data_IF_510952399026
#
_entry.id   IF_510952399026
#
_cell.length_a   1.000
_cell.length_b   1.000
_cell.length_c   1.000
_cell.angle_alpha   90.00
_cell.angle_beta   90.00
_cell.angle_gamma   90.00
#
_symmetry.space_group_name_H-M   'P 1'
#
loop_
_entity.id
_entity.type
_entity.pdbx_description
1 polymer ?
#
# COMPACT_ATOMS: atom_id res chain seq x y z
N UNK A 1 5.98 6.93 2.49
CA UNK A 1 5.18 6.89 3.50
C UNK A 1 4.84 7.85 4.60
N UNK A 2 4.99 8.91 4.13
CA UNK A 2 4.70 9.99 5.13
C UNK A 2 3.10 9.69 6.12
N UNK A 3 3.41 9.98 7.86
CA UNK A 3 2.66 9.63 8.84
C UNK A 3 1.53 8.52 8.77
N UNK A 4 2.73 7.32 8.05
CA UNK A 4 1.80 6.08 8.20
C UNK A 4 2.71 5.42 9.56
N UNK A 5 2.24 4.71 10.48
CA UNK A 5 2.52 4.25 11.27
C UNK A 5 2.77 2.57 11.22
N UNK A 6 3.81 2.23 11.35
CA UNK A 6 4.09 0.91 11.24
C UNK A 6 4.81 0.12 12.40
N UNK A 7 4.86 -1.11 12.96
CA UNK A 7 5.69 -1.50 14.09
C UNK A 7 7.48 -1.68 13.59
N UNK A 8 7.82 -0.96 14.24
CA UNK A 8 9.14 -0.57 13.76
C UNK A 8 10.08 -1.96 14.17
N UNK A 9 9.66 -3.10 15.41
CA UNK A 9 10.48 -4.30 15.82
C UNK A 9 10.41 -5.11 14.70
N UNK A 10 9.51 -5.01 13.49
CA UNK A 10 9.53 -6.12 12.13
C UNK A 10 9.80 -5.16 11.27
N UNK A 11 10.33 -4.19 11.30
CA UNK A 11 10.60 -3.53 10.15
C UNK A 11 11.83 -3.98 8.86
N UNK A 12 12.89 -4.76 9.69
CA UNK A 12 13.74 -5.26 8.82
C UNK A 12 12.75 -6.64 8.30
N UNK A 13 11.82 -7.47 8.50
CA UNK A 13 11.28 -8.48 7.62
C UNK A 13 10.29 -7.98 6.79
N UNK A 14 9.67 -6.56 6.97
CA UNK A 14 8.85 -5.66 5.77
C UNK A 14 9.59 -5.01 4.42
N UNK A 15 11.06 -5.08 4.47
CA UNK A 15 11.66 -3.99 3.59
C UNK A 15 11.11 -4.64 1.95
N UNK A 16 10.87 -5.69 1.61
CA UNK A 16 10.18 -6.41 0.35
C UNK A 16 9.03 -6.24 0.46
N UNK A 17 8.17 -5.70 1.27
CA UNK A 17 6.76 -4.87 0.96
C UNK A 17 6.73 -3.45 1.08
N UNK A 18 8.10 -2.70 0.98
CA UNK A 18 8.10 -1.38 1.00
C UNK A 18 7.33 -0.69 -0.08
N UNK A 19 6.56 0.26 -0.28
CA UNK A 19 5.68 0.50 -1.14
C UNK A 19 6.65 0.36 -2.46
N UNK A 20 7.72 1.36 -2.94
CA UNK A 20 8.67 1.18 -4.18
C UNK A 20 8.59 -0.58 -4.52
N UNK A 21 8.12 -1.02 -3.74
CA UNK A 21 8.71 -2.85 -4.42
C UNK A 21 7.35 -2.92 -4.79
N UNK A 22 6.13 -2.34 -4.98
CA UNK A 22 5.11 -2.50 -5.59
C UNK A 22 4.93 -1.13 -6.83
N UNK A 23 3.98 -1.91 -7.67
CA UNK A 23 3.15 -0.98 -8.86
C UNK A 23 2.60 0.37 -8.35
N UNK A 24 2.33 1.26 -8.86
CA UNK A 24 1.45 2.56 -8.86
C UNK A 24 -0.20 2.10 -8.85
N UNK A 25 -0.03 2.15 -7.47
CA UNK A 25 -2.26 1.12 -7.96
C UNK A 25 -3.07 2.10 -8.19
N UNK A 26 -2.41 3.47 -8.35
CA UNK A 26 -3.58 4.43 -9.46
C UNK A 26 -3.07 4.19 -10.64
N UNK A 27 -2.23 4.11 -11.16
CA UNK A 27 -1.99 3.30 -12.41
C UNK A 27 -2.30 2.63 -12.50
N UNK A 28 -2.63 1.22 -12.26
CA UNK A 28 -3.26 0.02 -12.39
C UNK A 28 -4.66 -0.24 -12.65
N UNK A 29 -4.79 0.92 -11.22
CA UNK A 29 -6.72 0.48 -11.22
C UNK A 29 -7.08 1.71 -12.76
N UNK A 30 -6.71 2.67 -13.18
CA UNK A 30 -6.93 3.39 -14.54
C UNK A 30 -6.82 2.51 -15.57
N UNK A 31 -5.81 1.86 -15.93
CA UNK A 31 -5.88 0.84 -16.61
C UNK A 31 -6.89 -0.49 -16.32
N UNK A 32 -7.12 -0.85 -15.06
CA UNK A 32 -8.69 -1.58 -15.49
C UNK A 32 -9.57 -0.77 -15.46
N UNK A 33 -10.02 0.22 -15.89
CA UNK A 33 -11.14 0.46 -15.60
C UNK A 33 -12.44 0.24 -16.41
N UNK A 34 -12.26 -0.30 -17.29
CA UNK A 34 -13.18 -1.38 -18.40
C UNK A 34 -13.96 -2.39 -17.79
N UNK A 35 -12.91 -3.48 -16.36
CA UNK A 35 -13.26 -4.02 -15.68
C UNK A 35 -13.70 -3.83 -14.53
N UNK A 36 -13.28 -2.42 -13.84
CA UNK A 36 -13.65 -2.27 -12.50
C UNK A 36 -13.92 -0.84 -12.28
N UNK A 37 -14.47 -0.23 -11.32
CA UNK A 37 -14.98 1.12 -10.68
C UNK A 37 -14.63 1.45 -9.99
N UNK A 38 -13.21 2.20 -9.51
CA UNK A 38 -13.10 2.67 -8.43
C UNK A 38 -14.13 3.48 -7.52
N UNK A 39 -14.17 3.13 -6.54
CA UNK A 39 -15.47 4.08 -5.48
C UNK A 39 -15.07 4.87 -4.75
N UNK A 40 -13.70 4.37 -4.08
CA UNK A 40 -13.26 5.47 -3.44
C UNK A 40 -11.49 5.20 -2.74
N UNK A 41 -11.04 6.63 -3.34
CA UNK A 41 -9.44 6.45 -2.32
C UNK A 41 -9.09 6.32 -0.85
N UNK A 42 -8.34 5.82 -0.30
CA UNK A 42 -8.07 5.24 1.38
C UNK A 42 -6.78 5.96 1.50
N UNK A 43 -6.17 6.49 2.23
CA UNK A 43 -4.86 6.71 2.97
C UNK A 43 -4.64 6.34 4.10
N UNK A 44 -3.86 5.28 4.26
CA UNK A 44 -3.60 4.26 5.42
C UNK A 44 -2.52 5.33 6.48
N UNK A 45 -3.12 4.85 8.17
CA UNK A 45 -2.49 5.81 8.53
C UNK A 45 -1.98 4.55 9.98
N UNK A 46 -1.98 3.28 9.96
CA UNK A 46 -1.74 2.13 10.46
C UNK A 46 -1.39 0.81 9.69
N UNK A 47 -0.57 0.17 9.50
CA UNK A 47 -0.17 -0.91 8.98
C UNK A 47 0.42 -2.04 10.56
N UNK A 48 -0.20 -2.56 10.46
CA UNK A 48 -0.25 -3.74 11.80
C UNK A 48 -0.08 -5.43 11.17
N UNK A 49 0.99 -5.68 10.79
CA UNK A 49 1.30 -6.94 10.01
C UNK A 49 1.90 -7.71 10.97
N UNK A 50 1.37 -9.03 10.79
CA UNK A 50 1.43 -10.42 11.38
C UNK A 50 3.16 -10.93 11.57
N UNK A 51 3.77 -11.37 12.24
CA UNK A 51 4.85 -11.71 12.44
C UNK A 51 5.33 -13.34 11.69
#
# INVERSE_FOLDING_TARGET
>A
MQGVWFDHRVAPRLVEEAPDAYKDIGAVMRAQRELTRAVRRLRPVLAFKGA
#
